data_IF_209686869982
#
_entry.id   IF_209686869982
#
_cell.length_a   1.000
_cell.length_b   1.000
_cell.length_c   1.000
_cell.angle_alpha   90.00
_cell.angle_beta   90.00
_cell.angle_gamma   90.00
#
_symmetry.space_group_name_H-M   'P 1'
#
loop_
_entity.id
_entity.type
_entity.pdbx_description
1 polymer ?
#
# COMPACT_ATOMS: atom_id res chain seq x y z
N UNK A 1 9.74 -35.62 -6.41
CA UNK A 1 9.08 -34.29 -6.21
C UNK A 1 9.87 -33.23 -6.70
N UNK A 2 9.70 -33.14 -7.97
CA UNK A 2 10.77 -31.50 -8.31
C UNK A 2 9.63 -30.45 -8.30
N UNK A 3 9.65 -29.67 -7.30
CA UNK A 3 9.18 -28.57 -7.37
C UNK A 3 10.01 -26.90 -7.90
N UNK A 4 9.20 -26.41 -9.00
CA UNK A 4 9.02 -25.73 -10.21
C UNK A 4 9.06 -24.70 -9.17
N UNK A 5 10.17 -23.51 -9.75
CA UNK A 5 10.51 -22.35 -9.15
C UNK A 5 9.57 -21.53 -9.46
N UNK A 6 9.63 -20.76 -8.74
CA UNK A 6 8.55 -19.51 -8.34
C UNK A 6 8.96 -18.41 -9.42
N UNK A 7 7.73 -18.41 -10.30
CA UNK A 7 7.53 -17.68 -11.24
C UNK A 7 8.09 -16.11 -10.99
N UNK A 8 8.62 -15.43 -11.92
CA UNK A 8 9.12 -14.09 -11.69
C UNK A 8 8.13 -13.16 -11.05
N UNK A 9 8.62 -11.99 -10.93
CA UNK A 9 7.11 -10.92 -9.61
C UNK A 9 7.37 -10.35 -11.00
N UNK A 10 6.26 -9.92 -11.57
CA UNK A 10 6.02 -8.80 -12.63
C UNK A 10 5.93 -7.41 -11.92
N UNK A 11 7.09 -6.80 -12.46
CA UNK A 11 6.82 -5.64 -11.62
C UNK A 11 5.92 -4.45 -12.56
N UNK A 12 4.95 -3.77 -11.81
CA UNK A 12 4.28 -2.52 -12.62
C UNK A 12 5.34 -1.34 -13.47
N UNK A 13 4.47 -0.53 -14.63
CA UNK A 13 5.51 0.44 -14.82
C UNK A 13 6.12 1.51 -14.00
N UNK A 14 6.63 2.17 -13.66
CA UNK A 14 7.16 3.06 -12.79
C UNK A 14 6.25 4.09 -12.98
N UNK A 15 5.26 4.41 -13.89
CA UNK A 15 4.93 5.86 -13.98
C UNK A 15 3.43 5.12 -13.54
N UNK A 16 2.94 4.02 -13.16
CA UNK A 16 1.61 3.25 -12.73
C UNK A 16 0.79 4.02 -11.73
N UNK A 17 -0.29 4.14 -11.52
CA UNK A 17 -0.40 4.40 -10.23
C UNK A 17 -0.33 3.47 -9.09
N UNK A 18 -0.59 2.40 -9.78
CA UNK A 18 0.14 1.31 -8.92
C UNK A 18 1.65 1.24 -7.77
N UNK A 19 2.98 1.62 -8.98
CA UNK A 19 3.66 1.62 -8.93
C UNK A 19 3.72 2.90 -7.62
N UNK A 20 3.26 4.12 -7.28
CA UNK A 20 2.86 5.11 -6.61
C UNK A 20 2.12 4.70 -5.76
N UNK A 21 1.09 4.27 -5.68
CA UNK A 21 0.77 3.74 -4.33
C UNK A 21 1.64 2.93 -3.52
N UNK A 22 1.94 1.96 -4.08
CA UNK A 22 2.83 0.97 -3.50
C UNK A 22 4.27 1.52 -2.88
N UNK A 23 4.84 2.42 -3.25
CA UNK A 23 5.99 3.21 -2.98
C UNK A 23 6.01 4.22 -2.14
N UNK A 24 4.59 4.47 -2.19
CA UNK A 24 4.28 5.79 -0.74
C UNK A 24 4.36 5.13 0.62
N UNK A 25 3.43 3.70 0.10
CA UNK A 25 3.47 3.05 1.86
C UNK A 25 4.94 1.93 2.27
N UNK A 26 5.54 2.28 1.23
CA UNK A 26 6.72 0.78 1.28
C UNK A 26 7.57 1.00 2.83
N UNK A 27 7.87 2.19 3.25
CA UNK A 27 8.68 2.89 4.45
C UNK A 27 8.24 2.66 5.69
N UNK A 28 6.56 1.91 5.67
CA UNK A 28 5.91 2.21 7.00
C UNK A 28 6.26 1.14 7.28
N UNK A 29 6.28 1.11 8.94
CA UNK A 29 6.57 0.34 10.02
C UNK A 29 5.23 -0.60 10.32
N UNK A 30 4.87 -1.41 9.72
CA UNK A 30 3.89 -2.37 9.85
C UNK A 30 3.92 -3.34 11.03
N UNK A 31 3.61 -4.00 11.38
CA UNK A 31 3.07 -4.85 11.88
C UNK A 31 3.45 -6.20 11.02
N UNK A 32 2.99 -6.71 10.02
CA UNK A 32 2.84 -8.10 8.64
C UNK A 32 3.56 -7.22 7.34
N UNK A 33 3.97 -7.79 6.81
CA UNK A 33 3.75 -6.96 5.36
C UNK A 33 2.73 -6.86 4.42
N UNK A 34 2.19 -7.98 4.90
CA UNK A 34 0.49 -7.93 4.65
C UNK A 34 -0.49 -6.81 4.60
N UNK A 35 -0.06 -5.92 5.93
CA UNK A 35 -0.43 -4.41 6.42
C UNK A 35 -0.16 -3.24 5.71
N UNK A 36 1.42 -3.45 5.07
CA UNK A 36 1.74 -2.76 3.96
C UNK A 36 0.67 -2.58 2.79
N UNK A 37 0.69 -4.12 2.70
CA UNK A 37 -0.21 -4.30 1.25
C UNK A 37 -1.99 -4.07 0.99
N UNK A 38 -2.11 -4.07 2.15
CA UNK A 38 -3.49 -3.62 2.08
C UNK A 38 -3.65 -2.07 2.26
N UNK A 39 -2.53 -1.23 2.96
CA UNK A 39 -1.87 0.22 2.85
C UNK A 39 -2.04 0.37 1.41
N UNK A 40 -1.73 0.20 0.40
CA UNK A 40 -0.81 0.36 -0.76
C UNK A 40 -2.41 0.28 -1.73
N UNK A 41 -3.28 -0.92 -1.59
CA UNK A 41 -4.45 -1.57 -2.56
C UNK A 41 -5.16 0.07 -1.86
N UNK A 42 -5.56 0.31 -1.07
CA UNK A 42 -6.35 1.19 -0.13
C UNK A 42 -6.07 3.04 -1.13
N UNK A 43 -4.40 2.97 -0.46
CA UNK A 43 -4.24 4.33 -1.26
C UNK A 43 -4.23 4.16 -2.50
N UNK A 44 -4.14 3.31 -3.62
CA UNK A 44 -4.69 3.06 -5.02
C UNK A 44 -5.33 3.12 -5.20
N UNK A 45 -6.63 2.46 -4.27
CA UNK A 45 -8.11 2.87 -4.35
C UNK A 45 -9.13 4.18 -4.42
N UNK A 46 -8.27 5.01 -3.70
CA UNK A 46 -8.50 6.12 -3.67
C UNK A 46 -7.60 6.61 -4.49
N UNK A 47 -6.73 6.51 -5.27
CA UNK A 47 -6.07 7.32 -6.79
C UNK A 47 -6.57 7.43 -7.62
N UNK A 48 -7.20 6.03 -7.59
CA UNK A 48 -8.53 5.63 -9.17
C UNK A 48 -9.21 6.36 -9.04
N UNK A 49 -10.10 6.10 -8.09
CA UNK A 49 -11.58 6.62 -7.44
C UNK A 49 -11.76 7.91 -6.82
N UNK A 50 -10.79 8.31 -6.17
CA UNK A 50 -10.90 9.64 -5.74
C UNK A 50 -11.98 9.73 -4.68
N UNK A 51 -12.68 8.59 -4.32
CA UNK A 51 -13.97 8.94 -3.43
C UNK A 51 -13.15 9.13 -1.56
N UNK A 52 -14.11 10.26 -1.43
CA UNK A 52 -13.84 10.89 -0.23
C UNK A 52 -11.86 11.42 0.54
N UNK A 53 -11.47 11.28 1.46
CA UNK A 53 -10.38 11.18 2.09
C UNK A 53 -9.08 10.66 2.06
N UNK A 54 -8.04 11.08 1.69
CA UNK A 54 -6.67 9.73 1.70
C UNK A 54 -6.93 9.13 3.44
N UNK A 55 -7.18 10.25 4.37
CA UNK A 55 -7.41 9.79 5.67
C UNK A 55 -8.55 8.62 5.93
N UNK A 56 -9.48 8.64 5.70
CA UNK A 56 -10.83 7.45 4.98
C UNK A 56 -9.90 6.02 4.29
N UNK A 57 -8.79 6.72 3.32
CA UNK A 57 -8.88 5.67 2.65
C UNK A 57 -7.51 4.70 3.25
N UNK A 58 -6.76 5.30 4.20
CA UNK A 58 -5.57 4.51 5.39
C UNK A 58 -6.24 4.24 6.28
N UNK A 59 -7.45 4.77 7.26
CA UNK A 59 -8.10 3.80 8.12
C UNK A 59 -8.41 2.69 7.56
N UNK A 60 -9.55 2.81 6.13
CA UNK A 60 -10.07 1.69 6.28
C UNK A 60 -9.20 0.70 5.31
N UNK A 61 -8.38 0.87 5.26
CA UNK A 61 -6.81 -0.59 5.17
C UNK A 61 -6.80 -1.23 6.38
N UNK A 62 -7.26 -0.94 7.71
CA UNK A 62 -7.35 -1.45 9.03
C UNK A 62 -5.99 -2.10 9.27
N UNK A 63 -4.84 -1.52 8.93
CA UNK A 63 -3.32 -2.05 8.88
C UNK A 63 -2.96 -1.67 10.31
N UNK A 64 -2.10 -2.81 10.65
CA UNK A 64 -1.79 -2.70 11.67
C UNK A 64 -0.18 -1.99 12.32
N UNK A 65 0.08 -0.36 12.14
CA UNK A 65 1.50 0.17 12.31
C UNK A 65 1.85 0.66 13.39
N UNK A 66 3.45 0.52 13.65
CA UNK A 66 3.31 0.82 15.01
C UNK A 66 3.32 2.56 15.14
N UNK A 67 2.81 3.07 14.26
CA UNK A 67 2.87 4.89 13.69
C UNK A 67 1.37 5.29 13.90
N UNK A 68 0.94 6.33 14.42
CA UNK A 68 -0.25 6.70 14.35
C UNK A 68 -0.96 7.16 13.10
N UNK A 69 -2.14 7.01 12.98
CA UNK A 69 -2.64 7.47 11.75
C UNK A 69 -2.39 8.51 10.85
N UNK A 70 -2.18 10.04 11.69
CA UNK A 70 -2.19 11.37 11.61
C UNK A 70 -0.51 11.19 10.81
N UNK A 71 0.38 10.83 11.38
CA UNK A 71 1.81 10.32 10.87
C UNK A 71 1.54 9.47 9.56
N UNK A 72 0.84 8.31 9.34
CA UNK A 72 0.51 7.83 8.21
C UNK A 72 0.04 8.92 6.67
N UNK A 73 -0.87 9.46 7.21
CA UNK A 73 -1.40 10.26 6.06
C UNK A 73 -0.32 11.16 5.99
N UNK A 74 0.59 11.68 6.84
CA UNK A 74 2.00 12.59 6.45
C UNK A 74 3.06 11.91 5.68
N UNK A 75 3.01 10.80 5.48
CA UNK A 75 4.04 9.78 4.86
C UNK A 75 3.22 10.03 3.39
N UNK A 76 1.81 9.53 3.27
CA UNK A 76 1.39 9.08 2.24
C UNK A 76 1.38 10.46 1.21
N UNK A 77 1.01 11.36 1.96
CA UNK A 77 0.93 12.81 1.44
C UNK A 77 1.74 13.57 0.65
#
# INVERSE_FOLDING_TARGET
MTTKPPSAVSEFPPESIEKIAYNAVSDIPAQEPNDVNRLGYNVWAWLVDRKGTLEQAIRSAGARTHIPLHELVKIVS
#
